data_IF_905874646217
#
_entry.id   IF_905874646217
#
_cell.length_a   1.000
_cell.length_b   1.000
_cell.length_c   1.000
_cell.angle_alpha   90.00
_cell.angle_beta   90.00
_cell.angle_gamma   90.00
#
_symmetry.space_group_name_H-M   'P 1'
#
loop_
_entity.id
_entity.type
_entity.pdbx_description
1 polymer ?
#
# COMPACT_ATOMS: atom_id res chain seq x y z
N UNK A 1 -11.91 -10.88 -11.38
CA UNK A 1 -13.41 -10.91 -10.73
C UNK A 1 -13.76 -11.55 -9.72
N UNK A 2 -13.90 -11.59 -8.97
CA UNK A 2 -13.73 -11.54 -7.35
C UNK A 2 -14.83 -11.65 -6.21
N UNK A 3 -15.30 -12.30 -5.52
CA UNK A 3 -16.81 -12.22 -5.25
C UNK A 3 -16.52 -12.63 -3.38
N UNK A 4 -16.82 -11.09 -2.70
CA UNK A 4 -16.81 -11.52 -1.30
C UNK A 4 -18.12 -11.99 -0.64
N UNK A 5 -17.52 -13.09 -0.20
CA UNK A 5 -19.15 -13.65 0.71
C UNK A 5 -18.98 -13.36 2.00
N UNK A 6 -20.22 -12.76 2.89
CA UNK A 6 -20.15 -12.21 4.26
C UNK A 6 -21.84 -12.90 4.55
N UNK A 7 -21.25 -13.48 6.04
CA UNK A 7 -22.54 -14.56 6.63
C UNK A 7 -23.42 -15.01 5.83
N UNK A 8 -23.18 -15.88 4.43
CA UNK A 8 -23.72 -16.64 3.71
C UNK A 8 -24.20 -15.78 2.66
N UNK A 9 -23.64 -14.22 2.33
CA UNK A 9 -24.54 -13.44 1.87
C UNK A 9 -23.18 -12.71 0.46
N UNK A 10 -23.25 -12.47 -0.76
CA UNK A 10 -22.69 -11.70 -1.77
C UNK A 10 -22.85 -10.37 -1.19
N UNK A 11 -21.30 -9.55 -0.54
CA UNK A 11 -21.50 -8.77 -0.41
C UNK A 11 -20.92 -7.72 -1.12
N UNK A 12 -20.37 -8.03 -1.92
CA UNK A 12 -19.63 -7.32 -3.39
C UNK A 12 -19.04 -7.49 -4.54
N UNK A 13 -18.69 -7.43 -5.79
CA UNK A 13 -18.31 -8.01 -6.72
C UNK A 13 -17.83 -6.82 -7.44
N UNK A 14 -16.85 -7.02 -7.76
CA UNK A 14 -15.88 -6.16 -8.39
C UNK A 14 -14.70 -6.82 -9.27
N UNK A 15 -13.80 -6.18 -9.99
CA UNK A 15 -12.20 -6.40 -10.47
C UNK A 15 -11.30 -6.37 -9.35
N UNK A 16 -10.13 -7.23 -9.23
CA UNK A 16 -9.18 -7.67 -8.65
C UNK A 16 -8.74 -5.94 -9.32
N UNK A 17 -8.68 -5.46 -10.22
CA UNK A 17 -8.06 -4.22 -10.60
C UNK A 17 -9.22 -3.12 -9.60
N UNK A 18 -10.02 -2.85 -9.54
CA UNK A 18 -11.04 -2.00 -8.80
C UNK A 18 -10.90 -2.28 -7.31
N UNK A 19 -10.57 -3.36 -6.48
CA UNK A 19 -9.57 -3.41 -5.17
C UNK A 19 -7.98 -3.05 -5.14
N UNK A 20 -7.63 -3.14 -6.13
CA UNK A 20 -6.40 -2.66 -6.01
C UNK A 20 -5.91 -0.97 -6.19
N UNK A 21 -7.00 -0.27 -6.34
CA UNK A 21 -7.14 1.41 -6.65
C UNK A 21 -6.91 2.02 -5.49
N UNK A 22 -7.05 0.94 -3.95
CA UNK A 22 -6.99 1.14 -2.74
C UNK A 22 -5.62 0.66 -2.07
N UNK A 23 -5.58 0.09 -3.17
CA UNK A 23 -3.82 -0.79 -2.27
C UNK A 23 -2.93 0.11 -2.72
N UNK A 24 -1.79 0.48 -1.05
CA UNK A 24 -0.78 0.55 -1.04
C UNK A 24 0.20 -0.75 -0.96
N UNK A 25 1.34 -0.34 -2.52
CA UNK A 25 2.36 -0.93 -2.77
C UNK A 25 3.46 -1.12 -1.72
N UNK A 26 4.16 -1.85 -1.00
CA UNK A 26 5.20 -1.72 -0.17
C UNK A 26 6.60 -1.73 -1.17
N UNK A 27 7.24 -0.88 -0.77
CA UNK A 27 8.52 -0.84 -1.64
C UNK A 27 9.62 -1.03 -0.39
N UNK A 28 11.02 -1.56 -0.93
CA UNK A 28 11.87 -1.78 0.03
C UNK A 28 12.72 -1.59 -1.08
N UNK A 29 13.96 -0.36 -0.96
CA UNK A 29 15.20 -0.13 -1.98
C UNK A 29 16.44 0.41 -1.15
N UNK A 30 17.58 -0.57 -1.84
CA UNK A 30 18.81 -0.37 -1.15
C UNK A 30 19.29 0.78 -2.70
N UNK A 31 19.83 2.36 -1.75
CA UNK A 31 20.62 3.12 -2.80
C UNK A 31 21.94 2.83 -2.46
N UNK A 32 22.25 4.14 -3.35
CA UNK A 32 23.89 4.56 -3.84
C UNK A 32 24.29 5.48 -3.04
N UNK A 33 22.49 6.59 -2.89
CA UNK A 33 23.02 7.58 -2.14
C UNK A 33 22.10 7.86 -1.37
N UNK A 34 21.51 8.51 -0.13
CA UNK A 34 20.59 8.55 0.93
C UNK A 34 19.36 9.46 0.10
N UNK A 35 18.12 9.02 0.34
CA UNK A 35 17.12 8.85 -0.43
C UNK A 35 16.66 10.48 -0.07
N UNK A 36 17.31 11.35 -0.44
CA UNK A 36 16.62 12.88 -0.14
C UNK A 36 14.94 13.17 -1.28
N UNK A 37 13.93 13.33 0.14
CA UNK A 37 13.23 14.34 -0.38
C UNK A 37 11.57 12.64 -0.93
N UNK A 38 12.41 12.03 -0.36
CA UNK A 38 11.25 10.90 -0.85
C UNK A 38 10.03 10.91 0.61
N UNK A 39 10.23 11.68 1.61
CA UNK A 39 8.84 11.79 2.83
C UNK A 39 8.27 13.36 2.00
N UNK A 40 8.82 13.97 1.43
CA UNK A 40 8.14 14.68 0.59
C UNK A 40 7.26 14.61 -0.52
N UNK A 41 7.53 13.23 -0.96
CA UNK A 41 5.64 12.88 -2.06
C UNK A 41 5.04 12.58 -2.01
N UNK A 42 3.71 12.85 -2.31
CA UNK A 42 2.64 12.65 -2.22
C UNK A 42 2.07 11.03 -2.42
N UNK A 43 1.38 10.84 -1.47
CA UNK A 43 0.93 9.02 -1.10
C UNK A 43 2.10 8.27 -0.60
N UNK A 44 2.77 9.06 0.02
CA UNK A 44 4.62 7.60 0.66
C UNK A 44 4.03 7.95 2.08
N UNK A 45 3.86 6.75 3.14
CA UNK A 45 3.75 6.38 4.08
C UNK A 45 4.63 5.77 4.95
N UNK A 46 4.63 5.57 6.47
CA UNK A 46 5.05 4.65 6.95
C UNK A 46 6.92 4.55 6.66
N UNK A 47 7.32 5.49 6.05
CA UNK A 47 8.83 6.16 5.48
C UNK A 47 9.92 5.60 6.26
N UNK A 48 10.80 4.56 6.45
CA UNK A 48 11.92 4.11 7.24
C UNK A 48 13.09 4.40 6.17
N UNK A 49 14.49 5.25 6.88
CA UNK A 49 15.02 5.04 6.14
C UNK A 49 16.65 4.78 6.99
N UNK A 50 17.34 3.70 6.71
CA UNK A 50 18.33 2.49 7.60
C UNK A 50 19.27 2.58 6.92
N UNK A 51 20.15 4.27 7.06
CA UNK A 51 21.86 4.65 6.20
C UNK A 51 21.22 4.50 5.09
N UNK A 52 21.48 3.62 3.77
CA UNK A 52 21.07 3.38 2.59
C UNK A 52 20.51 2.69 2.19
N UNK A 53 19.34 1.67 3.39
CA UNK A 53 18.01 1.11 2.91
C UNK A 53 16.99 1.98 3.53
N UNK A 54 15.93 1.46 2.31
CA UNK A 54 14.61 2.48 2.99
C UNK A 54 13.50 1.48 2.38
N UNK A 55 12.31 1.52 3.22
CA UNK A 55 10.79 1.06 3.28
C UNK A 55 10.50 1.82 3.07
N UNK A 56 9.27 1.80 2.58
CA UNK A 56 8.19 2.72 2.51
C UNK A 56 6.76 1.98 1.89
N UNK A 57 5.80 2.50 2.35
CA UNK A 57 4.65 2.17 1.55
C UNK A 57 4.04 3.59 0.49
N UNK A 58 3.24 2.99 -0.80
CA UNK A 58 3.22 4.25 -1.47
C UNK A 58 2.26 3.38 -2.32
N UNK A 59 0.68 4.49 -2.91
CA UNK A 59 -0.67 4.73 -3.18
C UNK A 59 -0.33 4.35 -4.56
N UNK A 60 -0.86 3.24 -5.28
CA UNK A 60 -0.76 2.95 -6.33
C UNK A 60 -0.32 3.96 -7.81
N UNK A 61 -1.20 5.07 -7.32
CA UNK A 61 -1.50 6.32 -8.15
C UNK A 61 -0.15 7.14 -7.88
N UNK A 62 0.82 7.11 -7.06
CA UNK A 62 1.75 7.79 -6.53
C UNK A 62 3.32 6.67 -6.93
N UNK A 63 3.15 5.40 -7.39
CA UNK A 63 4.27 4.71 -7.97
C UNK A 63 5.15 4.96 -8.54
N UNK A 64 4.75 5.80 -9.59
CA UNK A 64 5.72 6.11 -10.78
C UNK A 64 6.50 7.46 -10.21
N UNK A 65 5.48 8.22 -9.54
CA UNK A 65 6.66 9.41 -8.95
C UNK A 65 8.01 9.00 -8.06
N UNK A 66 7.55 7.62 -6.97
CA UNK A 66 8.05 7.29 -6.06
C UNK A 66 9.43 6.44 -6.91
N UNK A 67 9.51 5.87 -8.02
CA UNK A 67 10.23 4.91 -8.89
C UNK A 67 11.18 5.98 -8.83
N UNK A 68 10.86 7.03 -9.87
CA UNK A 68 11.84 8.33 -10.42
C UNK A 68 12.87 8.69 -9.21
N UNK A 69 12.09 8.85 -8.23
CA UNK A 69 13.36 9.89 -6.81
C UNK A 69 14.20 8.63 -6.50
N UNK A 70 13.73 7.28 -6.52
CA UNK A 70 14.85 5.62 -6.22
C UNK A 70 15.54 5.73 -7.48
N UNK A 71 15.26 6.14 -8.50
CA UNK A 71 16.10 5.86 -9.62
C UNK A 71 17.12 7.15 -9.89
N UNK A 72 17.10 8.55 -9.09
CA UNK A 72 18.05 9.36 -8.79
C UNK A 72 18.57 9.48 -7.85
N UNK A 73 18.25 8.56 -7.12
CA UNK A 73 19.46 8.58 -5.75
C UNK A 73 20.09 6.95 -5.95
N UNK A 74 19.78 6.07 -6.93
CA UNK A 74 20.81 4.63 -7.69
C UNK A 74 20.46 3.74 -7.01
N UNK A 75 19.01 3.22 -7.74
CA UNK A 75 19.20 1.88 -7.04
C UNK A 75 20.24 0.59 -7.52
N UNK A 76 20.25 0.36 -5.64
CA UNK A 76 21.49 -0.87 -5.83
C UNK A 76 20.59 -2.45 -5.80
N UNK A 77 19.45 -2.10 -5.21
CA UNK A 77 18.17 -3.44 -4.83
C UNK A 77 17.14 -2.48 -5.04
N UNK A 78 15.81 -3.43 -5.27
CA UNK A 78 14.20 -3.05 -5.27
C UNK A 78 13.69 -4.08 -5.25
N UNK A 79 12.91 -4.41 -3.45
CA UNK A 79 11.36 -5.15 -3.51
C UNK A 79 10.43 -4.35 -3.79
N UNK A 80 9.62 -4.67 -4.67
CA UNK A 80 8.19 -4.31 -4.53
C UNK A 80 7.26 -5.27 -4.53
N UNK A 81 6.25 -5.03 -3.93
CA UNK A 81 5.26 -5.64 -3.02
C UNK A 81 3.77 -5.09 -3.42
N UNK A 82 2.91 -5.71 -3.90
CA UNK A 82 1.70 -5.41 -4.11
C UNK A 82 1.17 -6.35 -2.65
N UNK A 83 0.19 -5.04 -1.75
CA UNK A 83 -0.65 -6.25 -0.64
C UNK A 83 -1.03 -7.19 -0.85
N UNK A 84 -1.12 -8.19 -0.23
CA UNK A 84 -1.90 -9.55 -0.68
C UNK A 84 -3.11 -9.43 -0.72
N UNK A 85 -4.30 -10.73 -1.23
CA UNK A 85 -5.37 -10.72 -1.18
C UNK A 85 -5.58 -10.41 0.66
N UNK A 86 -5.23 -11.25 1.19
CA UNK A 86 -5.37 -11.39 2.98
C UNK A 86 -4.82 -10.48 3.60
N UNK A 87 -4.04 -9.17 2.80
CA UNK A 87 -4.07 -7.84 3.98
C UNK A 87 -5.57 -6.93 3.35
N UNK A 88 -5.32 -7.10 2.30
CA UNK A 88 -6.66 -6.57 1.31
C UNK A 88 -8.33 -6.13 2.43
N UNK A 89 -8.11 -8.51 2.66
CA UNK A 89 -9.05 -8.45 3.56
C UNK A 89 -9.55 -8.28 4.44
N UNK A 90 -8.11 -7.98 5.38
CA UNK A 90 -7.86 -7.34 6.84
C UNK A 90 -8.66 -6.12 6.66
N UNK A 91 -7.38 -5.24 6.38
CA UNK A 91 -8.29 -3.91 6.47
C UNK A 91 -9.63 -3.62 6.35
N UNK A 92 -10.24 -4.12 5.29
CA UNK A 92 -11.87 -4.17 5.25
C UNK A 92 -12.72 -4.57 6.48
N UNK A 93 -12.04 -5.44 7.02
CA UNK A 93 -12.72 -6.20 7.73
C UNK A 93 -12.67 -5.33 9.44
N UNK A 94 -11.67 -4.49 9.36
CA UNK A 94 -11.40 -3.68 10.81
C UNK A 94 -11.71 -2.82 10.67
N UNK A 95 -12.61 -1.63 9.50
CA UNK A 95 -13.09 -0.60 9.45
C UNK A 95 -14.44 -0.88 9.62
N UNK A 96 -15.27 -2.00 9.09
CA UNK A 96 -16.67 -2.53 9.83
C UNK A 96 -16.63 -3.19 10.82
N UNK A 97 -15.89 -2.64 12.04
CA UNK A 97 -15.94 -3.50 13.41
C UNK A 97 -16.18 -2.38 14.21
N UNK A 98 -16.09 -0.95 13.61
CA UNK A 98 -15.80 -0.02 14.32
C UNK A 98 -17.22 0.66 13.87
N UNK A 99 -17.79 0.47 13.11
CA UNK A 99 -19.10 1.34 12.16
C UNK A 99 -20.29 0.33 13.24
N UNK A 100 -20.13 -0.74 13.29
CA UNK A 100 -21.16 -2.13 14.03
C UNK A 100 -21.57 -1.60 16.01
N UNK A 101 -20.46 -0.45 16.24
CA UNK A 101 -20.53 -0.42 17.47
C UNK A 101 -21.18 0.44 17.66
N UNK A 102 -21.61 1.81 17.34
CA UNK A 102 -21.79 2.68 17.56
C UNK A 102 -23.84 3.21 16.77
N UNK A 103 -24.44 2.25 16.51
CA UNK A 103 -25.82 1.85 16.31
C UNK A 103 -26.88 1.52 17.88
N UNK A 104 -25.87 1.21 18.63
CA UNK A 104 -27.11 0.91 20.01
C UNK A 104 -26.40 1.81 21.03
N UNK A 105 -27.05 2.70 20.83
CA UNK A 105 -27.02 3.19 22.32
C UNK A 105 -28.78 4.51 22.27
#
# INVERSE_FOLDING_TARGET
>A
RITIIRKGRTAETGTLNDLRHLTRTSINAELATPPDGIAALPGVHDLQIDGDRVRFEVDTAHLDAALRQLTRAGVRSLVSRPPTLEELFLRHYQDDLTADGETAR
#
